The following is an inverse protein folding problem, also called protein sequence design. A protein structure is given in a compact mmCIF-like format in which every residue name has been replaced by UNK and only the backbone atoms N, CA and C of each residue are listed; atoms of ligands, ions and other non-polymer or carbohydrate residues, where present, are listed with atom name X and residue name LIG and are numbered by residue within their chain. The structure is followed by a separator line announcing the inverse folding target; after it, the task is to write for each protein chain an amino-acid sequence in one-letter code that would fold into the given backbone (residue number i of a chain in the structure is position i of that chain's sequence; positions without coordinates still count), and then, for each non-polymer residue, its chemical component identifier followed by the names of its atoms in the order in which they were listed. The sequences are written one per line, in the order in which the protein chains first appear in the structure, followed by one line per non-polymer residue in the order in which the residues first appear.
data_IF_060815637494
#
_entry.id   IF_060815637494
#
_cell.length_a   1.000
_cell.length_b   1.000
_cell.length_c   1.000
_cell.angle_alpha   90.00
_cell.angle_beta   90.00
_cell.angle_gamma   90.00
#
_symmetry.space_group_name_H-M   'P 1'
#
loop_
_entity.id
_entity.type
_entity.pdbx_description
1 polymer ?
#
# COMPACT_ATOMS: atom_id res chain seq x y z
N UNK A 1 -22.58 6.61 -6.75
CA UNK A 1 -22.47 7.28 -6.28
C UNK A 1 -21.92 6.96 -4.87
N UNK A 2 -21.77 5.33 -4.92
CA UNK A 2 -21.11 4.41 -3.75
C UNK A 2 -20.04 4.44 -3.87
N UNK A 3 -19.22 4.03 -5.40
CA UNK A 3 -17.74 4.15 -5.50
C UNK A 3 -17.47 5.07 -5.35
N UNK A 4 -17.26 6.04 -5.21
CA UNK A 4 -16.04 7.20 -5.38
C UNK A 4 -15.72 7.38 -4.16
N UNK A 5 -16.58 7.52 -3.25
CA UNK A 5 -15.69 7.59 -1.49
C UNK A 5 -14.93 6.57 -0.93
N UNK A 6 -15.24 5.54 -1.85
CA UNK A 6 -14.50 4.25 -1.14
C UNK A 6 -13.39 4.26 -1.60
N UNK A 7 -13.53 4.32 -3.10
CA UNK A 7 -12.20 4.88 -4.16
C UNK A 7 -10.96 5.60 -2.98
N UNK A 8 -11.44 6.69 -2.60
CA UNK A 8 -10.85 8.08 -2.36
C UNK A 8 -10.16 7.44 -0.72
N UNK A 9 -10.78 6.72 0.27
CA UNK A 9 -10.42 6.34 1.40
C UNK A 9 -9.23 5.67 1.18
N UNK A 10 -9.47 4.40 0.17
CA UNK A 10 -7.94 3.80 -0.40
C UNK A 10 -6.65 4.61 -0.64
N UNK A 11 -6.82 5.20 -1.44
CA UNK A 11 -6.17 5.97 -2.08
C UNK A 11 -5.49 7.15 -0.80
N UNK A 12 -6.15 7.97 0.08
CA UNK A 12 -5.73 8.13 0.98
C UNK A 12 -5.25 7.66 2.06
N UNK A 13 -5.58 6.58 2.20
CA UNK A 13 -4.95 5.21 3.09
C UNK A 13 -3.02 4.54 2.17
N UNK A 14 -3.31 5.15 1.29
CA UNK A 14 -1.70 4.61 0.59
C UNK A 14 -1.15 6.07 0.64
N UNK A 15 -1.36 7.24 0.53
CA UNK A 15 -0.62 8.32 0.54
C UNK A 15 -0.02 8.38 2.18
N UNK A 16 -1.42 8.50 2.99
CA UNK A 16 -0.71 8.56 4.49
C UNK A 16 0.90 7.70 4.71
N UNK A 17 0.32 6.23 4.06
CA UNK A 17 1.54 5.14 4.52
C UNK A 17 2.44 5.46 3.93
N UNK A 18 2.16 6.10 2.65
CA UNK A 18 3.70 6.65 2.12
C UNK A 18 4.41 7.64 2.86
N UNK A 19 3.78 8.75 3.30
CA UNK A 19 3.87 9.97 4.07
C UNK A 19 5.15 9.49 5.33
N UNK A 20 3.95 8.43 6.04
CA UNK A 20 4.41 7.73 7.29
C UNK A 20 5.67 7.01 7.02
N UNK A 21 5.86 6.54 5.83
CA UNK A 21 7.20 6.05 5.83
C UNK A 21 8.11 6.60 5.06
N UNK A 22 8.11 7.68 4.51
CA UNK A 22 8.89 8.74 4.14
C UNK A 22 9.49 9.15 5.63
N UNK A 23 8.56 9.91 6.20
CA UNK A 23 9.36 10.15 7.57
C UNK A 23 9.80 9.26 8.23
N UNK A 24 9.33 8.10 8.83
CA UNK A 24 10.05 6.83 9.49
C UNK A 24 11.45 6.41 8.87
N UNK A 25 11.77 6.82 7.42
CA UNK A 25 13.09 6.98 6.62
C UNK A 25 14.17 7.89 7.19
N UNK A 26 13.73 9.37 7.06
CA UNK A 26 14.14 10.47 7.46
C UNK A 26 14.79 10.03 9.25
N UNK A 27 14.18 9.67 9.63
CA UNK A 27 14.41 9.59 11.42
C UNK A 27 15.08 8.50 11.68
N UNK A 28 15.93 7.91 10.84
CA UNK A 28 16.03 6.38 10.99
C UNK A 28 15.27 5.37 11.53
N UNK A 29 14.34 5.30 11.13
CA UNK A 29 12.85 4.52 12.50
C UNK A 29 12.69 3.37 11.53
N UNK A 30 13.05 3.14 9.88
CA UNK A 30 12.48 1.88 9.52
C UNK A 30 13.51 1.48 9.73
N UNK A 31 13.33 -0.19 9.90
CA UNK A 31 13.62 -1.66 9.54
C UNK A 31 13.43 -2.46 8.44
N UNK A 32 13.65 -3.32 7.83
CA UNK A 32 13.39 -4.51 6.96
C UNK A 32 11.84 -5.05 7.38
N UNK A 33 11.47 -5.35 8.80
CA UNK A 33 10.27 -6.51 8.99
C UNK A 33 9.51 -4.91 9.46
N UNK A 34 10.10 -3.52 9.22
CA UNK A 34 8.81 -2.78 9.69
C UNK A 34 8.21 -1.99 8.15
N UNK A 35 9.06 -2.38 7.35
CA UNK A 35 9.14 -2.12 5.91
C UNK A 35 7.94 -3.08 5.30
N UNK A 36 8.41 -4.62 5.52
CA UNK A 36 7.37 -5.52 4.99
C UNK A 36 6.29 -5.65 5.75
N UNK A 37 5.91 -5.06 7.07
CA UNK A 37 4.69 -5.02 8.08
C UNK A 37 3.59 -3.39 7.40
N UNK A 38 4.48 -2.38 6.62
CA UNK A 38 3.52 -1.88 5.68
C UNK A 38 3.32 -1.97 4.42
N UNK A 39 4.12 -2.46 3.78
CA UNK A 39 3.54 -3.60 2.31
C UNK A 39 2.67 -4.51 2.16
N UNK A 40 2.45 -5.16 3.91
CA UNK A 40 1.71 -6.26 3.88
C UNK A 40 0.27 -6.01 4.47
N UNK A 41 0.25 -4.51 5.17
CA UNK A 41 -0.66 -3.95 5.14
C UNK A 41 -1.65 -2.84 4.36
N UNK A 42 -0.98 -2.55 3.38
CA UNK A 42 -1.17 -2.20 2.03
C UNK A 42 -2.31 -2.99 1.29
N UNK A 43 -1.40 -4.37 1.01
CA UNK A 43 -2.19 -5.68 0.21
C UNK A 43 -3.15 -5.98 0.99
N UNK A 44 -3.49 -6.12 2.41
CA UNK A 44 -4.62 -6.60 3.05
C UNK A 44 -5.76 -5.43 2.78
N UNK A 45 -5.64 -4.14 3.25
CA UNK A 45 -6.51 -3.12 2.91
C UNK A 45 -7.19 -2.68 1.33
N UNK A 46 -5.90 -3.31 0.09
CA UNK A 46 -6.99 -3.25 -1.16
C UNK A 46 -7.17 -4.64 -1.71
N UNK A 47 -6.45 -5.30 -1.28
CA UNK A 47 -7.22 -6.68 -1.74
C UNK A 47 -8.31 -7.28 -1.51
N UNK A 48 -8.98 -6.29 -0.49
CA UNK A 48 -10.35 -6.84 -0.14
C UNK A 48 -11.62 -6.16 -0.48
N UNK A 49 -10.69 -4.93 -1.26
CA UNK A 49 -11.97 -3.93 -1.82
C UNK A 49 -11.90 -2.83 -3.35
N UNK A 50 -10.63 -3.67 -4.01
CA UNK A 50 -10.00 -3.39 -5.21
C UNK A 50 -11.13 -4.05 -6.28
N UNK A 51 -11.93 -4.08 -7.13
CA UNK A 51 -12.07 -4.84 -8.03
C UNK A 51 -11.37 -4.83 -9.49
N UNK A 52 -10.62 -5.30 -10.23
CA UNK A 52 -9.72 -4.32 -11.29
C UNK A 52 -10.49 -3.80 -12.95
N UNK A 53 -11.76 -4.51 -12.78
CA UNK A 53 -13.03 -3.99 -13.64
C UNK A 53 -13.37 -2.73 -13.22
N UNK A 54 -13.28 -2.01 -12.03
CA UNK A 54 -13.92 -1.00 -11.67
C UNK A 54 -12.81 0.03 -10.65
N UNK A 55 -11.44 -0.20 -10.52
CA UNK A 55 -10.90 0.69 -10.17
C UNK A 55 -9.50 -0.49 -10.34
N UNK A 56 -9.20 -0.31 -11.85
CA UNK A 56 -7.69 -0.64 -12.71
C UNK A 56 -6.41 0.13 -11.41
N UNK A 57 -6.19 1.12 -11.80
CA UNK A 57 -5.65 1.89 -10.71
C UNK A 57 -4.99 1.48 -9.61
N UNK A 58 -5.97 0.89 -8.46
CA UNK A 58 -5.60 0.26 -7.39
C UNK A 58 -5.36 -0.76 -7.40
N UNK A 59 -5.70 -1.58 -8.47
CA UNK A 59 -5.29 -2.76 -8.73
C UNK A 59 -3.99 -3.02 -9.08
N UNK A 60 -3.18 -2.37 -9.99
CA UNK A 60 -1.83 -1.62 -10.74
C UNK A 60 -0.94 -1.70 -9.43
N UNK A 61 -1.49 -0.53 -8.30
CA UNK A 61 -0.64 -0.28 -7.29
C UNK A 61 -0.42 -1.37 -6.11
N UNK A 62 -1.97 -2.42 -6.06
CA UNK A 62 -1.43 -3.47 -4.90
C UNK A 62 -0.41 -4.44 -5.53
N UNK A 63 -0.05 -4.80 -6.97
CA UNK A 63 0.52 -6.01 -7.61
C UNK A 63 1.99 -5.27 -7.48
N UNK A 64 2.29 -3.60 -7.66
CA UNK A 64 3.37 -3.08 -7.33
C UNK A 64 3.52 -3.16 -5.40
N UNK A 65 2.66 -3.05 -4.59
CA UNK A 65 3.55 -3.33 -3.37
C UNK A 65 3.52 -5.17 -3.07
N UNK A 66 2.87 -5.99 -3.46
CA UNK A 66 3.24 -7.50 -3.66
C UNK A 66 4.40 -7.72 -4.32
N UNK A 67 4.83 -6.83 -5.19
CA UNK A 67 6.50 -7.01 -5.97
C UNK A 67 7.52 -6.72 -5.00
N UNK A 68 7.18 -5.61 -4.22
CA UNK A 68 8.01 -4.96 -3.66
C UNK A 68 8.53 -6.00 -2.79
N UNK A 69 7.06 -6.41 -2.08
CA UNK A 69 7.04 -6.88 0.08
C UNK A 69 7.87 -7.99 -0.81
N UNK A 70 7.74 -9.07 -1.92
CA UNK A 70 8.62 -10.09 -2.12
C UNK A 70 9.91 -9.87 -2.32
N UNK A 71 9.97 -9.04 -3.56
CA UNK A 71 11.39 -8.58 -3.26
C UNK A 71 12.38 -8.31 -2.07
N UNK A 72 11.62 -7.69 -0.86
CA UNK A 72 12.43 -7.49 0.11
C UNK A 72 12.65 -8.38 0.98
N UNK A 73 11.82 -9.61 0.91
CA UNK A 73 11.95 -10.50 1.89
C UNK A 73 12.96 -11.24 1.72
N UNK A 74 13.20 -11.28 0.19
CA UNK A 74 14.57 -11.98 -0.34
C UNK A 74 15.78 -11.45 -0.57
N UNK A 75 16.00 -10.04 0.11
CA UNK A 75 17.24 -9.49 0.23
C UNK A 75 17.80 -9.40 1.91
#
# INVERSE_FOLDING_TARGET
MKDEGENFQLWMTALTTSETLVENIKNKQVNKENLLTYLASLDEIFSKNVDPAVDFHGFVLIQLCKALHDSIKEL
#
